data_IF_064084244905
#
_entry.id   IF_064084244905
#
_cell.length_a   1.000
_cell.length_b   1.000
_cell.length_c   1.000
_cell.angle_alpha   90.00
_cell.angle_beta   90.00
_cell.angle_gamma   90.00
#
_symmetry.space_group_name_H-M   'P 1'
#
loop_
_entity.id
_entity.type
_entity.pdbx_description
1 polymer ?
#
# COMPACT_ATOMS: atom_id res chain seq x y z
N UNK A 1 0.67 -2.47 29.29
CA UNK A 1 0.84 -1.26 29.29
C UNK A 1 0.20 -0.29 27.91
N UNK A 2 -0.32 0.75 28.34
CA UNK A 2 -0.71 1.41 27.28
C UNK A 2 0.24 2.76 27.07
N UNK A 3 0.81 2.86 25.87
CA UNK A 3 1.31 4.04 25.41
C UNK A 3 1.19 5.63 25.01
N UNK A 4 1.16 6.77 24.87
CA UNK A 4 0.53 7.85 24.58
C UNK A 4 1.81 9.32 24.43
N UNK A 5 2.18 8.36 23.20
CA UNK A 5 3.29 9.41 22.94
C UNK A 5 2.84 10.80 22.28
N UNK A 6 3.81 12.08 22.17
CA UNK A 6 3.31 13.34 21.21
C UNK A 6 4.34 14.38 21.30
N UNK A 7 4.14 14.81 20.42
CA UNK A 7 5.46 15.94 19.91
C UNK A 7 6.71 16.27 20.21
N UNK A 8 7.20 15.20 18.95
CA UNK A 8 8.64 15.02 18.32
C UNK A 8 9.46 16.00 17.55
N UNK A 9 10.46 16.26 17.94
CA UNK A 9 10.79 17.71 17.04
C UNK A 9 11.53 16.95 15.90
N UNK A 10 12.75 16.99 15.88
CA UNK A 10 14.14 16.38 14.93
C UNK A 10 14.22 14.96 14.62
N UNK A 11 14.40 14.12 15.59
CA UNK A 11 14.87 12.69 15.52
C UNK A 11 13.95 11.91 16.78
N UNK A 12 13.54 10.80 16.33
CA UNK A 12 13.08 10.08 17.30
C UNK A 12 13.13 8.50 16.91
N UNK A 13 13.48 7.41 17.66
CA UNK A 13 13.75 6.18 18.00
C UNK A 13 13.04 5.51 18.64
N UNK A 14 11.41 5.00 18.88
CA UNK A 14 11.09 4.25 19.35
C UNK A 14 10.47 2.72 19.45
N UNK A 15 11.34 1.67 20.63
CA UNK A 15 11.30 0.35 20.23
C UNK A 15 10.38 -0.34 21.11
N UNK A 16 9.95 -1.50 21.57
CA UNK A 16 9.56 -2.38 22.33
C UNK A 16 8.27 -1.79 22.83
N UNK A 17 6.89 -1.76 22.34
CA UNK A 17 6.00 -1.50 22.76
C UNK A 17 4.33 -2.46 22.62
N UNK A 18 4.06 -2.64 23.79
CA UNK A 18 3.34 -4.37 23.92
C UNK A 18 1.62 -4.72 23.66
N UNK A 19 1.26 -3.73 24.00
CA UNK A 19 -0.18 -3.93 23.73
C UNK A 19 -1.01 -2.64 23.04
N UNK A 20 -0.91 -1.75 23.75
CA UNK A 20 -1.71 -0.29 23.06
C UNK A 20 -0.84 0.98 23.07
N UNK A 21 -0.38 1.29 21.38
CA UNK A 21 0.20 2.91 21.60
C UNK A 21 -0.76 3.63 20.38
N UNK A 22 -0.40 5.11 20.84
CA UNK A 22 -0.70 5.82 20.02
C UNK A 22 0.10 6.94 20.13
N UNK A 23 0.69 7.58 19.01
CA UNK A 23 1.65 8.11 18.74
C UNK A 23 1.18 9.32 18.06
N UNK A 24 1.78 10.52 17.84
CA UNK A 24 1.28 11.73 17.29
C UNK A 24 2.20 12.11 16.97
N UNK A 25 2.03 13.53 16.19
CA UNK A 25 2.47 14.51 15.71
C UNK A 25 4.45 14.62 15.91
N UNK A 26 5.26 14.04 14.44
CA UNK A 26 6.63 14.28 14.64
C UNK A 26 6.83 14.94 13.45
N UNK A 27 7.86 15.76 13.61
CA UNK A 27 8.19 16.67 12.19
C UNK A 27 9.37 16.51 11.80
N UNK A 28 10.42 15.48 12.07
CA UNK A 28 11.32 15.50 11.74
C UNK A 28 11.61 13.43 11.36
N UNK A 29 12.44 12.94 11.54
CA UNK A 29 13.03 11.80 11.18
C UNK A 29 12.98 11.04 12.31
N UNK A 30 12.04 9.54 11.91
CA UNK A 30 11.25 8.45 12.85
C UNK A 30 11.44 7.36 12.27
N UNK A 31 12.17 6.61 13.53
CA UNK A 31 12.00 4.91 13.72
C UNK A 31 11.62 4.46 14.35
N UNK A 32 10.58 3.49 14.17
CA UNK A 32 9.27 2.66 15.05
C UNK A 32 9.28 1.35 15.00
N UNK A 33 9.90 0.75 16.26
CA UNK A 33 10.10 -0.82 16.25
C UNK A 33 9.69 -1.45 17.12
N UNK A 34 8.81 -2.61 16.51
CA UNK A 34 8.47 -3.53 17.32
C UNK A 34 6.94 -3.35 18.56
N UNK A 35 6.12 -2.65 17.52
CA UNK A 35 4.71 -2.36 18.69
C UNK A 35 3.96 -3.21 18.23
N UNK A 36 3.73 -4.12 19.45
CA UNK A 36 2.09 -5.19 19.28
C UNK A 36 0.87 -4.54 19.65
N UNK A 37 0.10 -5.72 19.31
CA UNK A 37 -1.48 -5.61 19.53
C UNK A 37 -2.77 -4.42 18.89
N UNK A 38 -2.64 -2.92 19.69
CA UNK A 38 -3.04 -2.12 18.77
C UNK A 38 -2.17 -0.97 18.62
N UNK A 39 -2.02 -0.14 17.86
CA UNK A 39 -1.54 1.13 17.33
C UNK A 39 -1.87 2.03 16.62
N UNK A 40 -1.87 3.15 16.71
CA UNK A 40 -2.67 4.79 16.00
C UNK A 40 -1.25 5.62 15.91
N UNK A 41 -1.20 5.43 14.57
CA UNK A 41 0.28 6.67 14.12
C UNK A 41 -0.43 7.67 13.43
N UNK A 42 -0.04 8.76 14.05
CA UNK A 42 -0.58 10.33 13.67
C UNK A 42 0.17 11.44 12.90
N UNK A 43 0.35 11.94 11.99
CA UNK A 43 1.13 13.22 11.40
C UNK A 43 1.99 13.07 11.76
N UNK A 44 2.83 12.49 10.72
CA UNK A 44 4.66 12.06 10.47
C UNK A 44 4.54 13.29 9.27
N UNK A 45 5.77 13.99 9.53
CA UNK A 45 6.02 15.47 8.37
C UNK A 45 7.34 14.90 7.64
N UNK A 46 8.10 14.56 8.34
CA UNK A 46 9.21 13.90 7.65
C UNK A 46 9.16 12.37 7.19
N UNK A 47 10.90 12.00 7.33
CA UNK A 47 10.96 10.71 7.09
C UNK A 47 11.28 9.64 8.09
N UNK A 48 10.06 8.42 7.96
CA UNK A 48 9.85 7.65 8.94
C UNK A 48 10.17 5.69 8.60
N UNK A 49 10.76 5.16 9.07
CA UNK A 49 10.65 3.87 9.29
C UNK A 49 10.20 3.16 9.61
N UNK A 50 9.09 2.58 9.29
CA UNK A 50 7.81 1.71 10.93
C UNK A 50 8.54 0.01 10.71
N UNK A 51 8.98 -0.58 11.64
CA UNK A 51 9.54 -2.16 11.02
C UNK A 51 8.28 -2.95 11.96
N UNK A 52 7.93 -4.13 12.09
CA UNK A 52 7.80 -4.53 12.61
C UNK A 52 6.09 -4.55 13.48
N UNK A 53 5.34 -4.35 13.32
CA UNK A 53 3.69 -3.68 13.71
C UNK A 53 2.85 -5.36 13.93
N UNK A 54 2.65 -5.57 14.88
CA UNK A 54 1.64 -6.58 15.45
C UNK A 54 0.33 -6.21 15.26
N UNK A 55 -0.66 -7.62 15.10
CA UNK A 55 -2.25 -7.20 15.67
C UNK A 55 -2.81 -5.53 14.58
N UNK A 56 -3.08 -4.79 14.54
CA UNK A 56 -4.30 -3.56 14.55
C UNK A 56 -3.02 -2.31 13.85
N UNK A 57 -3.38 -1.70 13.07
CA UNK A 57 -2.30 -0.43 12.92
C UNK A 57 -3.29 0.48 11.90
N UNK A 58 -3.41 1.55 12.40
CA UNK A 58 -3.78 2.65 11.92
C UNK A 58 -3.11 3.52 11.32
N UNK A 59 -2.67 4.32 10.28
CA UNK A 59 -1.61 4.73 10.17
C UNK A 59 -2.15 5.87 9.57
N UNK A 60 -1.86 7.26 9.61
CA UNK A 60 -2.50 8.51 8.80
C UNK A 60 -1.51 9.58 8.98
N UNK A 61 -1.23 10.32 7.59
CA UNK A 61 -0.60 11.39 7.63
C UNK A 61 0.89 11.56 7.61
N UNK A 62 1.08 10.74 6.79
CA UNK A 62 2.69 10.74 6.50
C UNK A 62 2.94 11.50 5.37
N UNK A 63 4.54 12.20 5.60
CA UNK A 63 4.79 13.05 4.93
C UNK A 63 5.62 12.37 3.81
N UNK A 64 6.79 12.82 3.48
CA UNK A 64 7.73 13.40 2.24
C UNK A 64 8.21 11.48 1.59
N UNK A 65 8.81 10.85 2.50
CA UNK A 65 9.31 9.64 2.88
C UNK A 65 9.12 8.05 3.78
N UNK A 66 8.86 7.39 3.33
CA UNK A 66 8.26 6.16 4.15
C UNK A 66 8.12 5.30 3.60
N UNK A 67 8.93 4.06 4.59
CA UNK A 67 9.59 2.63 4.89
C UNK A 67 8.70 2.23 5.63
N UNK A 68 7.58 1.46 5.42
CA UNK A 68 7.22 0.19 6.57
C UNK A 68 7.14 -1.08 6.09
N UNK A 69 7.52 -2.05 6.77
CA UNK A 69 8.00 -3.21 6.65
C UNK A 69 7.30 -3.88 7.81
N UNK A 70 6.91 -5.54 7.66
CA UNK A 70 5.89 -6.44 8.70
C UNK A 70 5.57 -5.84 9.27
N UNK A 71 3.83 -5.68 8.99
CA UNK A 71 2.60 -5.18 9.69
C UNK A 71 2.09 -6.71 9.61
N UNK A 72 0.56 -6.33 10.79
CA UNK A 72 0.23 -7.86 10.83
C UNK A 72 -0.97 -7.45 10.51
N UNK A 73 -2.30 -8.18 11.23
CA UNK A 73 -3.22 -9.19 10.85
C UNK A 73 -4.57 -8.22 10.10
N UNK A 74 -4.50 -6.72 10.66
CA UNK A 74 -5.02 -5.08 10.19
C UNK A 74 -4.11 -4.46 9.71
N UNK A 75 -4.33 -3.17 8.92
CA UNK A 75 -3.79 -2.44 8.65
C UNK A 75 -4.52 -1.74 7.70
N UNK A 76 -4.61 -0.10 8.50
CA UNK A 76 -5.54 0.70 7.74
C UNK A 76 -4.16 2.26 7.38
N UNK A 77 -3.86 2.41 6.09
CA UNK A 77 -3.18 3.37 5.63
C UNK A 77 -3.78 4.61 5.22
N UNK A 78 -3.46 5.71 5.76
CA UNK A 78 -4.05 6.82 4.98
C UNK A 78 -3.25 8.29 4.67
N UNK A 79 -3.24 8.59 3.73
CA UNK A 79 -2.63 9.99 3.28
C UNK A 79 -0.86 9.29 3.49
N UNK A 80 -0.15 9.55 2.66
CA UNK A 80 1.17 8.95 2.35
C UNK A 80 1.59 10.04 1.74
N UNK A 81 2.79 10.60 1.52
CA UNK A 81 3.64 11.60 0.40
C UNK A 81 4.32 11.16 -0.38
N UNK A 82 5.11 11.61 -0.72
CA UNK A 82 6.03 11.49 -2.38
C UNK A 82 6.45 10.11 -2.33
N UNK A 83 6.85 9.50 -1.60
CA UNK A 83 7.70 8.24 -1.80
C UNK A 83 7.29 7.35 -0.13
N UNK A 84 6.89 5.85 -0.70
CA UNK A 84 6.61 5.06 0.09
C UNK A 84 7.06 3.37 -0.31
N UNK A 85 7.88 2.94 0.38
CA UNK A 85 7.48 2.11 0.55
C UNK A 85 7.17 0.59 1.55
N UNK A 86 5.90 -0.22 1.10
CA UNK A 86 5.81 -0.71 1.61
C UNK A 86 5.56 -2.50 1.65
N UNK A 87 6.07 -2.97 2.72
CA UNK A 87 6.69 -4.96 2.73
C UNK A 87 5.88 -5.31 3.71
N UNK A 88 5.68 -6.72 3.05
CA UNK A 88 4.90 -7.69 4.48
C UNK A 88 3.83 -7.59 4.70
N UNK A 89 2.42 -7.42 4.50
CA UNK A 89 1.38 -6.92 4.63
C UNK A 89 0.48 -7.81 5.45
N UNK A 90 0.02 -8.08 6.27
CA UNK A 90 -1.01 -9.26 6.67
C UNK A 90 -1.87 -9.30 6.12
N UNK A 91 -2.77 -10.19 7.17
CA UNK A 91 -4.41 -10.76 6.22
C UNK A 91 -5.22 -9.95 5.66
N UNK A 92 -5.16 -8.41 6.11
CA UNK A 92 -6.22 -7.45 5.61
C UNK A 92 -5.68 -6.55 5.50
N UNK A 93 -5.62 -5.26 4.48
CA UNK A 93 -5.28 -4.16 4.35
C UNK A 93 -5.88 -2.95 3.22
N UNK A 94 -6.25 -2.01 3.86
CA UNK A 94 -6.65 -0.62 3.36
C UNK A 94 -5.58 0.28 3.12
N UNK A 95 -5.23 0.47 2.39
CA UNK A 95 -4.58 1.78 1.84
C UNK A 95 -5.06 2.74 1.05
N UNK A 96 -5.03 3.82 1.61
CA UNK A 96 -5.84 5.44 0.84
C UNK A 96 -4.89 6.24 0.32
N UNK A 97 -4.86 6.94 -0.47
CA UNK A 97 -3.87 8.65 -1.04
C UNK A 97 -3.15 8.46 -0.82
N UNK A 98 -1.82 7.96 -1.67
CA UNK A 98 -0.80 7.90 -1.79
C UNK A 98 -0.24 8.28 -2.66
N UNK A 99 1.15 9.71 -3.00
CA UNK A 99 1.77 9.90 -3.38
C UNK A 99 2.88 9.75 -4.24
N UNK A 100 3.27 10.61 -5.62
CA UNK A 100 4.40 10.63 -6.13
C UNK A 100 5.07 8.64 -6.86
N UNK A 101 5.90 8.45 -5.55
CA UNK A 101 6.40 7.39 -6.29
C UNK A 101 5.59 5.65 -5.03
N UNK A 102 5.28 5.04 -5.32
CA UNK A 102 4.75 3.71 -4.41
C UNK A 102 5.58 2.14 -5.00
N UNK A 103 5.84 1.56 -3.87
CA UNK A 103 6.82 0.30 -4.17
C UNK A 103 5.64 -0.71 -3.09
N UNK A 104 4.82 -1.44 -3.42
CA UNK A 104 4.19 -2.01 -2.81
C UNK A 104 4.28 -3.99 -3.01
N UNK A 105 4.60 -4.72 -1.71
CA UNK A 105 5.10 -6.03 -1.87
C UNK A 105 4.60 -6.80 -1.04
N UNK A 106 4.27 -8.02 -1.14
CA UNK A 106 3.82 -9.20 -0.30
C UNK A 106 2.42 -8.76 0.56
N UNK A 107 1.65 -8.28 0.33
CA UNK A 107 0.19 -8.07 0.69
C UNK A 107 -0.38 -9.32 0.88
N UNK A 108 -1.09 -9.79 1.88
CA UNK A 108 -1.57 -11.01 1.91
C UNK A 108 -2.89 -11.11 1.57
N UNK A 109 -4.09 -11.75 1.91
CA UNK A 109 -5.75 -12.22 2.23
C UNK A 109 -6.25 -11.52 1.38
N UNK A 110 -6.64 -9.77 1.74
CA UNK A 110 -7.69 -9.42 1.38
C UNK A 110 -7.04 -7.99 1.20
N UNK A 111 -7.13 -7.63 0.37
CA UNK A 111 -6.44 -5.95 -0.06
C UNK A 111 -7.48 -4.77 -0.67
N UNK A 112 -7.30 -3.79 -0.24
CA UNK A 112 -8.34 -2.45 -1.34
C UNK A 112 -7.57 -1.40 -1.37
N UNK A 113 -7.02 -0.97 -2.25
CA UNK A 113 -6.12 0.45 -2.77
C UNK A 113 -6.87 0.73 -3.48
N UNK A 114 -6.57 2.32 -2.99
CA UNK A 114 -7.12 3.48 -3.68
C UNK A 114 -6.25 4.48 -4.43
N UNK A 115 -6.21 5.30 -5.22
CA UNK A 115 -6.28 6.93 -5.23
C UNK A 115 -4.70 7.17 -5.07
N UNK A 116 -4.25 6.25 -6.11
CA UNK A 116 -2.66 6.35 -6.06
C UNK A 116 -2.35 7.36 -7.54
N UNK A 117 -0.89 8.06 -7.39
CA UNK A 117 -0.83 9.38 -8.03
C UNK A 117 0.56 8.53 -8.86
N UNK A 118 1.25 9.18 -9.60
CA UNK A 118 3.13 8.87 -10.28
C UNK A 118 3.06 7.69 -10.50
N UNK A 119 4.35 6.60 -10.30
CA UNK A 119 4.86 5.58 -10.42
C UNK A 119 4.29 4.46 -9.61
N UNK A 120 4.03 3.34 -9.70
CA UNK A 120 3.37 2.76 -8.83
C UNK A 120 3.89 1.18 -9.46
N UNK A 121 4.80 0.39 -8.38
CA UNK A 121 5.29 -0.73 -8.37
C UNK A 121 4.48 -1.91 -7.25
N UNK A 122 4.05 -2.64 -7.80
CA UNK A 122 3.12 -3.63 -7.42
C UNK A 122 3.14 -4.93 -7.48
N UNK A 123 3.44 -6.03 -6.34
CA UNK A 123 4.02 -7.12 -6.77
C UNK A 123 3.18 -7.89 -5.34
N UNK A 124 3.35 -8.94 -5.95
CA UNK A 124 2.65 -10.38 -4.89
C UNK A 124 1.54 -10.47 -3.60
N UNK A 125 0.51 -9.77 -4.75
CA UNK A 125 -0.86 -9.55 -3.87
C UNK A 125 -1.69 -11.42 -3.51
N UNK A 126 -2.43 -11.18 -2.24
CA UNK A 126 -2.84 -12.09 -1.61
C UNK A 126 -4.21 -12.47 -2.62
N UNK A 127 -5.01 -13.41 -1.93
CA UNK A 127 -6.32 -14.30 -2.29
C UNK A 127 -7.05 -13.29 -2.88
N UNK A 128 -7.89 -11.75 -2.70
CA UNK A 128 -8.64 -10.66 -3.47
C UNK A 128 -7.75 -9.70 -2.88
N UNK A 129 -8.15 -8.99 -4.21
CA UNK A 129 -7.49 -7.25 -4.53
C UNK A 129 -8.54 -6.51 -4.50
N UNK A 130 -8.73 -5.13 -4.15
CA UNK A 130 -9.70 -4.09 -5.11
C UNK A 130 -8.77 -3.25 -5.19
N UNK A 131 -8.38 -2.95 -6.50
CA UNK A 131 -7.22 -1.70 -6.82
C UNK A 131 -7.91 -0.52 -7.87
N UNK A 132 -7.97 0.68 -7.32
CA UNK A 132 -8.72 1.61 -7.97
C UNK A 132 -7.68 3.04 -7.95
N UNK A 133 -8.66 3.87 -8.85
CA UNK A 133 -7.77 4.98 -9.30
C UNK A 133 -6.33 5.04 -9.39
N UNK A 134 -5.48 4.68 -10.35
CA UNK A 134 -4.02 4.44 -9.86
C UNK A 134 -3.37 5.63 -11.46
N UNK A 135 -2.55 6.81 -11.08
CA UNK A 135 -2.22 7.86 -12.44
C UNK A 135 -1.14 7.25 -12.58
N UNK A 136 -0.40 7.55 -14.00
CA UNK A 136 0.98 7.94 -14.23
C UNK A 136 0.71 6.00 -14.59
N UNK A 137 1.92 5.52 -14.29
CA UNK A 137 2.83 4.45 -14.77
C UNK A 137 2.78 3.12 -13.58
N UNK A 138 1.96 1.79 -13.80
CA UNK A 138 1.74 1.15 -13.21
C UNK A 138 2.46 -0.26 -13.43
N UNK A 139 3.35 -1.15 -12.61
CA UNK A 139 3.25 -2.50 -12.70
C UNK A 139 3.06 -3.38 -11.90
N UNK A 140 2.35 -4.21 -12.25
CA UNK A 140 1.44 -5.14 -11.41
C UNK A 140 2.00 -6.32 -11.79
N UNK A 141 2.44 -7.16 -11.10
CA UNK A 141 2.90 -8.57 -10.86
C UNK A 141 2.18 -9.65 -9.63
N UNK A 142 1.91 -10.73 -10.27
CA UNK A 142 1.11 -12.06 -9.11
C UNK A 142 0.29 -11.07 -9.05
N UNK A 143 -0.96 -11.62 -8.51
CA UNK A 143 -2.37 -11.17 -8.03
C UNK A 143 -2.99 -12.42 -7.81
N UNK A 144 -3.46 -13.15 -6.78
CA UNK A 144 -3.47 -13.68 -5.79
C UNK A 144 -5.20 -13.89 -6.91
N UNK A 145 -6.09 -15.25 -6.65
CA UNK A 145 -7.42 -15.87 -7.16
C UNK A 145 -8.32 -14.82 -7.78
N UNK A 146 -8.41 -13.58 -6.95
CA UNK A 146 -9.43 -13.25 -7.22
C UNK A 146 -8.65 -11.45 -7.80
N UNK A 147 -8.66 -10.41 -8.46
CA UNK A 147 -8.08 -9.60 -8.61
C UNK A 147 -9.85 -8.41 -9.42
N UNK A 148 -10.06 -7.27 -8.65
CA UNK A 148 -10.57 -5.99 -9.79
C UNK A 148 -9.64 -4.97 -9.64
N UNK A 149 -9.57 -4.71 -10.86
CA UNK A 149 -8.48 -3.50 -11.23
C UNK A 149 -9.36 -2.27 -12.06
N UNK A 150 -9.39 -1.10 -11.59
CA UNK A 150 -10.18 -0.13 -12.58
C UNK A 150 -9.51 1.53 -12.35
N UNK A 151 -9.76 1.82 -13.56
CA UNK A 151 -9.14 3.42 -13.66
C UNK A 151 -7.63 3.51 -13.27
N UNK A 152 -6.79 2.65 -14.30
CA UNK A 152 -5.33 2.70 -14.29
C UNK A 152 -5.13 3.83 -15.87
N UNK A 153 -3.86 4.66 -15.44
CA UNK A 153 -3.68 5.83 -16.39
C UNK A 153 -2.59 5.00 -17.49
N UNK A 154 -1.65 6.10 -18.05
CA UNK A 154 -1.40 6.05 -19.09
C UNK A 154 -0.44 4.96 -19.51
N UNK A 155 -0.04 3.80 -18.60
CA UNK A 155 0.80 3.16 -18.99
C UNK A 155 0.66 1.79 -17.71
N UNK A 156 0.17 1.03 -18.34
CA UNK A 156 0.40 -0.24 -17.35
C UNK A 156 0.88 -1.46 -17.60
N UNK A 157 1.50 -2.16 -16.76
CA UNK A 157 2.13 -3.58 -17.39
C UNK A 157 1.49 -4.67 -16.29
N UNK A 158 0.53 -5.45 -16.78
CA UNK A 158 0.14 -6.27 -15.82
C UNK A 158 0.37 -7.92 -15.63
N UNK A 159 1.00 -8.71 -15.22
CA UNK A 159 1.66 -9.95 -14.96
C UNK A 159 1.09 -10.73 -14.33
N UNK A 160 0.96 -11.85 -14.78
CA UNK A 160 0.48 -12.84 -13.61
C UNK A 160 -0.61 -12.75 -12.67
N UNK A 161 -2.00 -12.46 -13.46
CA UNK A 161 -2.94 -12.54 -12.53
C UNK A 161 -3.62 -13.53 -12.72
N UNK A 162 -4.51 -13.85 -11.12
CA UNK A 162 -4.58 -14.99 -11.09
C UNK A 162 -6.14 -15.55 -11.38
N UNK A 163 -6.71 -16.61 -11.04
CA UNK A 163 -8.09 -17.19 -12.06
C UNK A 163 -9.42 -16.54 -12.38
N UNK A 164 -9.13 -15.05 -11.38
CA UNK A 164 -10.47 -14.43 -11.93
C UNK A 164 -9.79 -13.22 -11.80
N UNK A 165 -10.30 -12.43 -13.41
CA UNK A 165 -9.88 -10.69 -12.68
C UNK A 165 -10.72 -9.96 -13.70
N UNK A 166 -11.53 -8.89 -13.28
CA UNK A 166 -11.95 -7.63 -13.79
C UNK A 166 -11.05 -6.38 -14.17
N UNK A 167 -10.92 -6.07 -15.21
CA UNK A 167 -10.16 -5.22 -15.81
C UNK A 167 -11.01 -4.27 -16.44
N UNK A 168 -11.18 -3.01 -15.65
CA UNK A 168 -11.87 -1.58 -16.21
C UNK A 168 -10.74 -0.37 -16.16
N UNK A 169 -11.00 0.41 -17.68
CA UNK A 169 -10.83 1.35 -17.64
C UNK A 169 -9.21 1.53 -17.36
N UNK A 170 -8.30 1.16 -18.54
CA UNK A 170 -7.17 1.31 -18.76
C UNK A 170 -6.72 2.20 -20.01
N UNK A 171 -6.67 3.37 -19.59
CA UNK A 171 -5.72 4.58 -20.28
C UNK A 171 -4.72 3.97 -21.09
N UNK A 172 -4.17 4.72 -22.29
CA UNK A 172 -2.83 5.03 -23.14
C UNK A 172 -2.52 3.61 -23.55
N UNK A 173 -1.37 3.36 -22.88
CA UNK A 173 -1.38 1.94 -23.68
C UNK A 173 -0.64 0.89 -22.55
N UNK A 174 -1.02 -0.45 -22.60
CA UNK A 174 -1.19 -1.30 -21.51
C UNK A 174 -0.48 -2.66 -22.54
N UNK A 175 0.05 -3.48 -21.58
CA UNK A 175 1.00 -4.83 -21.97
C UNK A 175 0.13 -5.61 -20.60
N UNK A 176 -0.85 -6.97 -20.70
CA UNK A 176 -1.26 -7.24 -20.03
C UNK A 176 -0.69 -8.90 -20.52
N UNK A 177 -0.11 -9.68 -19.53
CA UNK A 177 0.08 -11.12 -19.54
C UNK A 177 0.08 -12.27 -18.44
N UNK A 178 -0.33 -13.26 -19.07
CA UNK A 178 -0.57 -14.57 -18.02
C UNK A 178 -1.27 -14.01 -17.32
N UNK A 179 -3.10 -14.01 -17.60
CA UNK A 179 -3.59 -13.72 -16.59
C UNK A 179 -5.27 -15.09 -16.51
N UNK A 180 -5.86 -15.36 -15.87
CA UNK A 180 -6.30 -16.90 -15.46
C UNK A 180 -7.32 -16.82 -16.52
N UNK A 181 -8.15 -17.76 -16.17
CA UNK A 181 -8.50 -18.44 -16.92
C UNK A 181 -10.06 -17.62 -17.31
N UNK A 182 -10.40 -16.66 -16.30
CA UNK A 182 -11.70 -15.82 -16.53
C UNK A 182 -11.37 -14.58 -16.31
N UNK A 183 -11.31 -13.47 -17.30
CA UNK A 183 -11.02 -12.16 -17.44
C UNK A 183 -11.76 -11.45 -18.08
N UNK A 184 -12.48 -10.49 -17.59
CA UNK A 184 -13.49 -9.56 -18.21
C UNK A 184 -12.82 -7.88 -18.56
N UNK A 185 -12.52 -8.33 -20.01
CA UNK A 185 -11.70 -6.88 -20.25
C UNK A 185 -12.88 -5.69 -20.61
N UNK A 186 -12.96 -4.44 -20.11
CA UNK A 186 -13.35 -3.51 -20.77
C UNK A 186 -12.91 -2.09 -20.80
N UNK A 187 -13.07 -1.50 -21.54
CA UNK A 187 -12.87 0.21 -21.49
C UNK A 187 -10.88 -0.04 -21.80
N UNK A 188 -10.40 -0.18 -22.62
CA UNK A 188 -9.25 -0.34 -22.97
C UNK A 188 -8.39 0.88 -24.08
N UNK A 189 -7.05 1.41 -23.47
CA UNK A 189 -7.09 3.05 -24.50
C UNK A 189 -6.41 1.86 -25.86
N UNK A 190 -6.05 2.67 -27.10
CA UNK A 190 -5.93 2.28 -28.31
C UNK A 190 -4.42 1.52 -28.45
N UNK A 191 -3.90 1.52 -27.73
CA UNK A 191 -2.52 0.82 -27.61
C UNK A 191 -2.77 -0.67 -26.40
N UNK A 192 -3.17 -1.48 -26.44
CA UNK A 192 -3.48 -2.25 -25.34
C UNK A 192 -3.53 -3.25 -26.12
N UNK A 193 -2.56 -4.08 -25.42
CA UNK A 193 -2.05 -5.40 -26.06
C UNK A 193 -2.21 -6.50 -25.05
N UNK A 194 -2.53 -7.94 -25.64
CA UNK A 194 -2.48 -9.06 -24.35
C UNK A 194 -1.65 -10.15 -25.06
#
# INVERSE_FOLDING_TARGET
MRCDLRNFGEKCDLRNFGKRCEVRNFGGMCDLRNFGGMCDLRNFGGMCDLRNFGGMCDLRNFGEMCDLRNFGMRCDLRNFGEKCDLRNFGKRCEVRNFGGMCDLRNFGGMCDLRNFGGMCDLRNFGMRCDLRNYGGMCDLRNFGEKCDLRNFGERCDLRNLGGRCDLRNFGGMCDLRNFGMRCDLRNFGERCVT
#
